data_IF_047990623816
#
_entry.id   IF_047990623816
#
_cell.length_a   1.000
_cell.length_b   1.000
_cell.length_c   1.000
_cell.angle_alpha   90.00
_cell.angle_beta   90.00
_cell.angle_gamma   90.00
#
_symmetry.space_group_name_H-M   'P 1'
#
loop_
_entity.id
_entity.type
_entity.pdbx_description
1 polymer ?
#
# COMPACT_ATOMS: atom_id res chain seq x y z
N UNK A 1 -2.32 -17.27 4.56
CA UNK A 1 -1.54 -15.62 4.48
C UNK A 1 -0.73 -15.45 3.51
N UNK A 2 -1.79 -14.79 2.26
CA UNK A 2 -0.10 -15.12 1.10
C UNK A 2 -0.18 -13.52 1.08
N UNK A 3 1.24 -13.30 0.09
CA UNK A 3 1.81 -11.99 -0.42
C UNK A 3 0.90 -11.15 -1.43
N UNK A 4 0.45 -10.22 -0.50
CA UNK A 4 0.10 -8.69 -1.88
C UNK A 4 1.67 -8.86 -2.35
N UNK A 5 1.27 -8.83 -3.68
CA UNK A 5 2.48 -8.64 -4.36
C UNK A 5 2.68 -7.83 -5.74
N UNK A 6 3.09 -6.15 -6.05
CA UNK A 6 3.01 -5.62 -7.21
C UNK A 6 4.08 -6.02 -7.96
N UNK A 7 3.15 -5.96 -9.27
CA UNK A 7 4.37 -6.27 -10.10
C UNK A 7 4.56 -4.82 -11.43
N UNK A 8 5.63 -4.31 -11.00
CA UNK A 8 6.01 -3.08 -12.52
C UNK A 8 5.60 -3.62 -14.27
N UNK A 9 4.99 -3.15 -14.27
CA UNK A 9 4.78 -2.88 -16.24
C UNK A 9 5.91 -3.46 -16.73
N UNK A 10 5.78 -4.40 -17.48
CA UNK A 10 7.35 -5.01 -18.05
C UNK A 10 7.52 -5.87 -17.81
N UNK A 11 7.69 -6.12 -16.83
CA UNK A 11 8.52 -6.65 -15.05
C UNK A 11 8.54 -8.47 -15.75
N UNK A 12 8.89 -9.63 -14.76
CA UNK A 12 8.10 -10.73 -14.41
C UNK A 12 8.55 -10.63 -13.21
N UNK A 13 7.54 -11.39 -12.27
CA UNK A 13 7.57 -11.72 -11.24
C UNK A 13 7.21 -13.06 -11.16
N UNK A 14 6.63 -13.40 -9.85
CA UNK A 14 6.04 -15.10 -9.66
C UNK A 14 5.10 -14.84 -8.61
N UNK A 15 3.81 -15.99 -8.44
CA UNK A 15 3.10 -15.75 -7.04
C UNK A 15 3.80 -17.49 -6.43
N UNK A 16 3.73 -17.65 -5.42
CA UNK A 16 4.40 -18.59 -4.75
C UNK A 16 3.33 -18.94 -4.34
N UNK A 17 2.44 -20.21 -4.47
CA UNK A 17 2.03 -20.99 -3.83
C UNK A 17 2.64 -22.24 -2.59
N UNK A 18 1.77 -22.36 -1.54
CA UNK A 18 2.25 -23.27 -0.10
C UNK A 18 1.16 -24.50 -0.72
N UNK A 19 1.41 -25.75 -0.97
CA UNK A 19 0.38 -26.52 -0.46
C UNK A 19 1.24 -27.83 0.31
N UNK A 20 -0.09 -28.06 1.46
CA UNK A 20 0.88 -28.61 2.70
C UNK A 20 -0.45 -29.69 2.67
N UNK A 21 0.45 -30.91 3.29
CA UNK A 21 -0.16 -32.16 3.53
C UNK A 21 -0.90 -32.06 5.12
N UNK A 22 -1.83 -31.36 5.56
CA UNK A 22 -2.45 -31.51 6.59
C UNK A 22 -2.89 -32.79 7.15
N UNK A 23 -3.21 -33.93 6.44
CA UNK A 23 -3.71 -35.02 7.12
C UNK A 23 -2.70 -35.62 7.73
N UNK A 24 -3.12 -36.91 8.99
CA UNK A 24 -2.61 -37.77 9.29
C UNK A 24 -1.67 -39.28 8.63
N UNK A 25 -1.98 -38.47 7.08
CA UNK A 25 -1.65 -39.82 6.31
C UNK A 25 -1.14 -39.32 5.13
N UNK A 26 0.24 -39.80 5.04
CA UNK A 26 0.75 -39.40 3.55
C UNK A 26 -0.08 -39.26 2.30
N UNK A 27 0.22 -38.68 0.85
CA UNK A 27 -0.43 -38.35 -0.23
C UNK A 27 -0.50 -39.86 -1.03
N UNK A 28 -1.13 -40.66 -1.44
CA UNK A 28 -1.02 -41.57 -1.93
C UNK A 28 -1.04 -41.65 -3.83
N UNK A 29 -1.75 -40.65 -4.60
CA UNK A 29 -1.55 -39.88 -5.91
C UNK A 29 -1.31 -38.62 -5.62
N UNK A 30 -0.72 -38.77 -6.94
CA UNK A 30 -0.68 -36.75 -7.60
C UNK A 30 -1.69 -36.54 -7.14
N UNK A 31 -1.07 -35.18 -6.69
CA UNK A 31 -2.23 -34.16 -6.87
C UNK A 31 -2.58 -33.60 -7.72
N UNK A 32 -3.65 -33.17 -8.07
CA UNK A 32 -4.07 -32.70 -9.72
C UNK A 32 -4.49 -31.39 -8.74
N UNK A 33 -4.61 -30.12 -9.50
CA UNK A 33 -5.14 -28.94 -9.29
C UNK A 33 -5.28 -27.85 -10.41
N UNK A 34 -6.49 -27.16 -10.45
CA UNK A 34 -6.63 -25.81 -11.39
C UNK A 34 -6.55 -25.04 -11.49
N UNK A 35 -6.32 -23.66 -11.71
CA UNK A 35 -5.94 -22.50 -11.88
C UNK A 35 -6.81 -21.69 -12.21
N UNK A 36 -7.60 -20.76 -12.30
CA UNK A 36 -8.47 -19.98 -13.03
C UNK A 36 -8.23 -18.22 -12.25
N UNK A 37 -8.82 -17.64 -13.01
CA UNK A 37 -8.68 -16.19 -13.58
C UNK A 37 -9.64 -15.34 -13.43
N UNK A 38 -9.66 -14.83 -12.53
CA UNK A 38 -10.41 -13.36 -13.14
C UNK A 38 -10.22 -12.43 -13.83
N UNK A 39 -11.16 -12.04 -14.81
CA UNK A 39 -11.05 -11.16 -15.45
C UNK A 39 -9.64 -10.06 -16.05
N UNK A 40 -8.77 -10.11 -16.24
CA UNK A 40 -8.20 -9.79 -16.10
C UNK A 40 -7.47 -9.36 -17.54
N UNK A 41 -7.76 -8.33 -18.55
CA UNK A 41 -7.75 -7.60 -19.62
C UNK A 41 -6.84 -6.36 -19.66
N UNK A 42 -5.61 -6.44 -20.13
CA UNK A 42 -4.91 -6.72 -21.02
C UNK A 42 -3.49 -7.76 -20.68
N UNK A 43 -4.17 -8.92 -19.57
CA UNK A 43 -2.61 -9.66 -18.96
C UNK A 43 -2.81 -10.88 -19.86
N UNK A 44 -1.25 -11.18 -19.99
CA UNK A 44 -0.79 -12.84 -20.37
C UNK A 44 -0.33 -13.48 -19.79
N UNK A 45 -0.31 -14.61 -19.32
CA UNK A 45 0.59 -15.10 -18.10
C UNK A 45 1.45 -15.83 -19.27
N UNK A 46 3.01 -16.06 -18.70
CA UNK A 46 3.83 -16.39 -19.82
C UNK A 46 4.70 -17.60 -18.97
N UNK A 47 4.64 -18.46 -18.85
CA UNK A 47 5.52 -19.84 -17.81
C UNK A 47 6.82 -19.30 -18.41
N UNK A 48 7.77 -18.93 -17.90
CA UNK A 48 9.02 -19.53 -17.94
C UNK A 48 9.35 -20.68 -16.78
N UNK A 49 10.09 -22.18 -17.68
CA UNK A 49 10.36 -23.13 -17.61
C UNK A 49 11.85 -23.16 -16.48
N UNK A 50 12.19 -22.04 -16.16
CA UNK A 50 13.78 -22.46 -16.00
C UNK A 50 14.00 -22.46 -14.44
N UNK A 51 12.93 -22.02 -13.24
CA UNK A 51 13.25 -22.07 -11.97
C UNK A 51 12.38 -23.03 -11.12
N UNK A 52 12.17 -24.02 -10.88
CA UNK A 52 11.35 -24.82 -9.88
C UNK A 52 12.26 -24.83 -8.59
N UNK A 53 12.13 -23.77 -7.78
CA UNK A 53 12.74 -23.75 -6.19
C UNK A 53 12.01 -24.60 -5.42
N UNK A 54 12.20 -25.49 -4.93
CA UNK A 54 11.79 -26.11 -3.58
C UNK A 54 12.56 -25.50 -2.11
N UNK A 55 11.98 -25.07 -1.52
CA UNK A 55 12.76 -24.91 -0.03
C UNK A 55 12.30 -25.13 0.79
N UNK A 56 12.63 -26.10 1.86
CA UNK A 56 11.83 -27.31 2.55
C UNK A 56 12.48 -26.59 4.32
N UNK A 57 11.80 -26.42 5.01
CA UNK A 57 12.27 -25.96 6.35
C UNK A 57 13.81 -26.34 7.22
N UNK A 58 14.83 -26.07 7.07
CA UNK A 58 15.61 -26.16 7.74
C UNK A 58 16.19 -27.78 8.15
N UNK A 59 15.83 -28.77 7.60
CA UNK A 59 15.98 -29.94 7.36
C UNK A 59 16.27 -30.79 6.30
N UNK A 60 17.35 -31.45 6.08
CA UNK A 60 17.74 -32.27 4.84
C UNK A 60 16.92 -33.77 4.61
N UNK A 61 15.95 -33.33 3.85
CA UNK A 61 15.03 -34.37 3.22
C UNK A 61 15.34 -34.83 1.76
N UNK A 62 15.81 -36.00 0.89
CA UNK A 62 16.14 -35.90 -0.52
C UNK A 62 14.59 -36.16 -1.04
N UNK A 63 14.25 -35.20 -1.56
CA UNK A 63 13.04 -35.52 -2.15
C UNK A 63 13.06 -36.21 -4.05
N UNK A 64 13.13 -37.01 -4.23
CA UNK A 64 13.57 -38.27 -5.39
C UNK A 64 12.37 -37.48 -5.78
N UNK A 65 12.49 -36.91 -7.05
CA UNK A 65 12.12 -36.69 -8.39
C UNK A 65 10.46 -35.57 -8.70
N UNK A 66 10.70 -34.70 -8.20
CA UNK A 66 9.43 -33.48 -8.19
C UNK A 66 9.78 -32.90 -9.78
N UNK A 67 8.97 -34.17 -10.59
CA UNK A 67 8.43 -33.74 -12.10
C UNK A 67 7.01 -33.17 -11.93
N UNK A 68 7.20 -31.78 -11.52
CA UNK A 68 5.99 -30.62 -12.08
C UNK A 68 5.61 -30.13 -13.69
N UNK A 69 4.82 -31.06 -14.12
CA UNK A 69 4.89 -31.15 -15.30
C UNK A 69 3.41 -30.39 -15.67
N UNK A 70 4.04 -29.28 -16.67
CA UNK A 70 2.65 -28.95 -17.10
C UNK A 70 1.98 -29.14 -18.29
N UNK A 71 1.20 -29.71 -18.56
CA UNK A 71 0.67 -29.80 -20.32
C UNK A 71 0.19 -28.92 -20.88
N UNK A 72 1.00 -28.56 -21.41
CA UNK A 72 0.63 -26.87 -22.10
C UNK A 72 1.81 -25.76 -22.34
N UNK A 73 2.09 -25.82 -23.57
CA UNK A 73 2.51 -24.61 -24.40
C UNK A 73 1.92 -23.57 -25.00
N UNK A 74 1.66 -22.43 -24.41
CA UNK A 74 1.09 -21.39 -25.01
C UNK A 74 0.33 -20.43 -23.89
N UNK A 75 -0.10 -19.27 -24.85
CA UNK A 75 -1.12 -17.96 -23.51
C UNK A 75 -2.11 -19.13 -23.23
N UNK A 76 -2.31 -20.00 -21.94
CA UNK A 76 -3.62 -20.49 -21.60
C UNK A 76 -4.92 -20.12 -20.92
N UNK A 77 -5.77 -19.95 -21.73
CA UNK A 77 -7.26 -19.55 -21.51
C UNK A 77 -7.70 -20.52 -20.09
N UNK A 78 -8.64 -20.00 -19.41
CA UNK A 78 -8.84 -20.01 -17.99
C UNK A 78 -9.96 -21.34 -18.24
N UNK A 79 -10.34 -22.51 -17.73
CA UNK A 79 -8.97 -22.36 -16.49
C UNK A 79 -7.63 -23.97 -16.77
N UNK A 80 -6.66 -23.75 -16.66
CA UNK A 80 -5.68 -24.81 -17.06
C UNK A 80 -5.22 -25.70 -15.68
N UNK A 81 -5.03 -27.08 -16.15
CA UNK A 81 -4.53 -27.98 -14.90
C UNK A 81 -2.98 -28.10 -14.67
N UNK A 82 -2.93 -28.09 -13.67
CA UNK A 82 -1.43 -28.23 -13.07
C UNK A 82 -1.53 -29.69 -12.21
N UNK A 83 -0.20 -30.41 -12.45
CA UNK A 83 -0.17 -31.62 -11.97
C UNK A 83 1.08 -31.61 -10.66
N UNK A 84 0.97 -32.15 -9.82
CA UNK A 84 2.39 -31.98 -8.53
C UNK A 84 2.51 -33.64 -8.85
N UNK A 85 3.28 -34.11 -8.96
CA UNK A 85 3.74 -35.55 -9.11
C UNK A 85 4.46 -35.98 -7.22
N UNK A 86 4.45 -34.91 -6.35
CA UNK A 86 5.29 -35.51 -5.03
C UNK A 86 4.38 -35.80 -4.28
N UNK A 87 4.74 -37.46 -3.67
CA UNK A 87 4.43 -37.29 -2.29
C UNK A 87 4.75 -37.09 -1.19
N UNK A 88 4.00 -36.70 -0.54
CA UNK A 88 3.55 -35.57 0.76
C UNK A 88 3.29 -36.44 1.84
N UNK A 89 4.48 -36.49 2.60
CA UNK A 89 3.87 -36.68 4.60
C UNK A 89 3.14 -36.07 5.01
N UNK A 90 2.81 -36.41 6.17
CA UNK A 90 2.04 -35.83 7.12
C UNK A 90 3.10 -34.30 8.06
N UNK A 91 2.46 -33.50 7.07
CA UNK A 91 3.70 -31.88 7.91
C UNK A 91 4.07 -31.73 6.76
N UNK A 92 4.32 -31.99 5.58
CA UNK A 92 5.20 -31.65 4.19
C UNK A 92 4.64 -31.14 3.70
N UNK A 93 5.34 -29.95 2.84
CA UNK A 93 4.79 -29.01 1.95
C UNK A 93 5.53 -28.49 1.17
N UNK A 94 4.89 -28.27 -0.21
CA UNK A 94 5.47 -28.06 -2.00
C UNK A 94 4.96 -26.66 -2.20
N UNK A 95 5.77 -25.88 -2.77
CA UNK A 95 5.95 -24.74 -2.78
C UNK A 95 5.50 -24.81 -4.45
N UNK A 96 4.48 -23.95 -5.27
CA UNK A 96 4.51 -24.46 -6.39
C UNK A 96 4.79 -22.63 -7.15
N UNK A 97 5.57 -22.23 -7.51
CA UNK A 97 5.68 -20.93 -8.27
C UNK A 97 5.16 -20.81 -9.38
N UNK A 98 4.82 -19.99 -9.84
CA UNK A 98 4.17 -19.44 -11.17
C UNK A 98 4.73 -18.12 -11.35
N UNK A 99 5.68 -17.70 -12.96
CA UNK A 99 5.38 -16.97 -12.98
C UNK A 99 4.72 -16.15 -13.84
N UNK A 100 4.50 -14.53 -13.94
CA UNK A 100 3.79 -13.85 -14.33
C UNK A 100 4.29 -12.47 -15.12
N UNK A 101 4.02 -12.23 -16.41
CA UNK A 101 4.76 -11.52 -16.83
C UNK A 101 3.59 -10.37 -17.28
N UNK A 102 3.96 -8.98 -16.58
CA UNK A 102 3.05 -7.54 -17.12
C UNK A 102 3.38 -7.36 -18.34
N UNK A 103 2.45 -7.25 -19.03
CA UNK A 103 2.36 -6.62 -20.85
C UNK A 103 2.77 -5.33 -20.31
N UNK A 104 3.70 -4.32 -21.99
CA UNK A 104 3.35 -3.04 -21.46
C UNK A 104 1.83 -2.88 -22.31
N UNK A 105 1.09 -1.83 -21.10
CA UNK A 105 -0.24 -1.02 -21.33
C UNK A 105 -1.04 -1.93 -20.20
N UNK A 106 -0.76 -2.54 -19.40
CA UNK A 106 -1.82 -2.94 -17.98
C UNK A 106 -1.91 -2.16 -16.57
N UNK A 107 -1.46 -0.75 -17.06
CA UNK A 107 -1.67 -0.05 -16.05
C UNK A 107 -3.23 0.37 -15.15
N UNK A 108 -2.71 0.31 -13.82
CA UNK A 108 -4.39 0.04 -13.25
C UNK A 108 -5.06 -1.57 -13.40
N UNK A 109 -4.16 -2.29 -13.91
CA UNK A 109 -5.41 -3.73 -14.09
C UNK A 109 -4.99 -4.04 -12.75
N UNK A 110 -6.02 -4.97 -12.24
CA UNK A 110 -6.34 -5.50 -11.23
C UNK A 110 -7.04 -7.23 -11.26
N UNK A 111 -6.19 -8.00 -10.65
CA UNK A 111 -7.13 -9.36 -10.79
C UNK A 111 -6.32 -9.95 -9.46
N UNK A 112 -7.34 -11.58 -10.13
CA UNK A 112 -6.46 -12.94 -8.79
C UNK A 112 -6.31 -14.01 -9.74
N UNK A 113 -5.17 -14.75 -9.21
CA UNK A 113 -5.18 -15.65 -9.74
C UNK A 113 -5.17 -17.17 -9.05
N UNK A 114 -6.36 -17.74 -8.60
CA UNK A 114 -6.64 -19.19 -7.85
C UNK A 114 -6.12 -20.15 -8.15
N UNK A 115 -5.90 -20.67 -7.24
CA UNK A 115 -5.24 -22.42 -7.22
C UNK A 115 -6.08 -22.83 -6.39
N UNK A 116 -7.05 -24.23 -7.35
CA UNK A 116 -7.46 -24.95 -6.80
C UNK A 116 -7.27 -26.53 -6.66
N UNK A 117 -7.41 -27.02 -5.68
CA UNK A 117 -7.11 -28.69 -5.76
C UNK A 117 -8.30 -29.39 -5.91
N UNK A 118 -7.96 -29.95 -7.34
CA UNK A 118 -9.07 -30.75 -8.05
C UNK A 118 -9.19 -32.36 -7.80
N UNK A 119 -7.73 -32.63 -7.49
CA UNK A 119 -8.01 -34.31 -6.71
C UNK A 119 -6.53 -34.06 -5.90
N UNK A 120 -7.03 -35.36 -4.75
CA UNK A 120 -5.70 -35.47 -4.33
C UNK A 120 -5.98 -36.62 -2.66
N UNK A 121 -5.38 -37.57 -2.43
CA UNK A 121 -6.02 -38.56 -1.89
C UNK A 121 -4.65 -38.53 -0.57
N UNK A 122 -5.65 -38.09 0.54
CA UNK A 122 -4.88 -38.49 1.92
C UNK A 122 -6.26 -38.25 3.59
N UNK A 123 -6.20 -39.82 3.09
CA UNK A 123 -7.05 -40.20 4.60
C UNK A 123 -8.71 -40.06 5.05
N UNK A 124 -9.55 -40.49 4.55
CA UNK A 124 -10.66 -41.44 5.28
C UNK A 124 -11.99 -39.84 5.57
N UNK A 125 -11.54 -38.70 5.43
CA UNK A 125 -12.89 -37.43 5.46
C UNK A 125 -12.94 -36.66 4.11
N UNK A 126 -13.84 -36.61 3.96
CA UNK A 126 -13.97 -35.93 2.06
C UNK A 126 -12.98 -34.75 2.26
N UNK A 127 -12.83 -34.28 1.25
CA UNK A 127 -11.38 -33.59 0.90
C UNK A 127 -12.06 -32.04 1.37
N UNK A 128 -12.63 -31.38 1.95
CA UNK A 128 -13.84 -30.20 2.37
C UNK A 128 -12.61 -29.57 3.17
N UNK A 129 -11.83 -29.06 2.34
CA UNK A 129 -10.79 -27.47 2.55
C UNK A 129 -10.78 -27.34 1.22
N UNK A 130 -11.58 -26.23 0.46
CA UNK A 130 -11.13 -26.20 -0.74
C UNK A 130 -10.08 -25.12 0.20
N UNK A 131 -8.93 -25.18 -0.52
CA UNK A 131 -7.57 -24.09 -0.56
C UNK A 131 -7.07 -23.25 -1.57
N UNK A 132 -8.61 -22.21 -1.27
CA UNK A 132 -8.37 -21.15 -2.00
C UNK A 132 -7.08 -20.20 -1.75
N UNK A 133 -6.27 -20.24 -2.35
CA UNK A 133 -5.06 -19.47 -2.32
C UNK A 133 -5.43 -18.41 -3.54
N UNK A 134 -6.17 -17.47 -3.03
CA UNK A 134 -6.28 -16.09 -3.59
C UNK A 134 -4.98 -15.25 -3.47
N UNK A 135 -4.24 -15.03 -4.59
CA UNK A 135 -3.28 -13.74 -5.00
C UNK A 135 -3.89 -12.78 -5.60
N UNK A 136 -4.37 -12.02 -4.41
CA UNK A 136 -4.29 -10.33 -5.89
C UNK A 136 -3.10 -9.43 -6.21
N UNK A 137 -3.02 -9.62 -7.51
CA UNK A 137 -2.47 -8.91 -8.10
C UNK A 137 -2.82 -7.12 -8.62
N UNK A 138 -1.86 -6.69 -8.30
CA UNK A 138 -2.33 -4.81 -9.02
C UNK A 138 -0.56 -4.86 -9.82
N UNK A 139 -1.29 -4.22 -11.49
CA UNK A 139 0.04 -3.90 -12.22
C UNK A 139 -0.24 -2.25 -11.92
N UNK A 140 1.62 -2.34 -11.13
CA UNK A 140 2.01 -0.88 -10.78
C UNK A 140 2.67 0.04 -12.20
N UNK A 141 1.86 0.98 -13.00
CA UNK A 141 2.51 1.32 -14.14
C UNK A 141 4.36 1.64 -14.20
N UNK A 142 4.51 1.49 -15.06
CA UNK A 142 6.08 1.51 -15.55
C UNK A 142 6.23 2.56 -15.05
N UNK A 143 7.24 2.80 -14.07
CA UNK A 143 8.33 3.94 -13.75
C UNK A 143 8.29 4.82 -14.92
N UNK A 144 7.60 5.84 -15.11
CA UNK A 144 7.77 7.29 -15.84
C UNK A 144 9.89 7.29 -16.04
N UNK A 145 9.78 7.15 -16.85
CA UNK A 145 11.66 7.43 -16.69
C UNK A 145 12.10 8.82 -15.91
N UNK A 146 11.57 8.93 -15.00
CA UNK A 146 11.83 9.75 -13.69
C UNK A 146 13.62 10.03 -13.86
N UNK A 147 13.57 11.59 -14.14
CA UNK A 147 14.95 12.12 -13.81
C UNK A 147 15.28 13.37 -13.20
N UNK A 148 14.08 13.43 -12.43
CA UNK A 148 14.64 14.48 -11.20
C UNK A 148 15.27 13.80 -10.14
N UNK A 149 16.35 14.41 -9.71
CA UNK A 149 17.47 15.21 -8.86
C UNK A 149 16.39 15.76 -7.49
N UNK A 150 15.94 14.59 -7.06
CA UNK A 150 15.82 15.17 -5.10
C UNK A 150 16.27 14.04 -4.24
N UNK A 151 15.99 13.88 -2.77
CA UNK A 151 16.20 13.03 -2.50
C UNK A 151 14.89 11.76 -2.37
N UNK A 152 14.28 12.05 -2.85
CA UNK A 152 12.61 11.46 -2.63
C UNK A 152 13.09 9.79 -3.53
N UNK A 153 12.39 8.96 -3.18
CA UNK A 153 12.68 7.80 -4.34
C UNK A 153 12.30 7.10 -5.98
N UNK A 154 13.21 7.18 -6.37
CA UNK A 154 13.10 6.81 -7.81
C UNK A 154 12.29 5.87 -8.38
N UNK A 155 12.20 4.73 -7.21
CA UNK A 155 10.81 3.62 -7.53
C UNK A 155 10.38 3.42 -6.43
N UNK A 156 9.96 4.05 -5.93
CA UNK A 156 8.48 3.99 -4.90
C UNK A 156 8.11 5.00 -4.90
N UNK A 157 6.73 4.28 -4.77
CA UNK A 157 5.02 5.15 -4.67
C UNK A 157 4.20 5.10 -4.38
N UNK A 158 4.50 6.29 -2.81
CA UNK A 158 3.88 6.04 -1.18
C UNK A 158 2.51 6.03 -1.28
N UNK A 159 1.71 6.39 -2.33
CA UNK A 159 0.23 6.80 -2.08
C UNK A 159 -0.09 5.82 -3.17
N UNK A 160 0.45 5.03 -3.92
CA UNK A 160 -0.34 4.42 -4.75
C UNK A 160 -0.79 4.61 -6.11
N UNK A 161 -0.63 5.65 -6.65
CA UNK A 161 -1.41 6.57 -7.61
C UNK A 161 -0.70 5.95 -9.28
N UNK A 162 0.87 5.54 -9.04
CA UNK A 162 1.42 4.82 -10.63
C UNK A 162 2.77 6.46 -10.15
N UNK A 163 2.66 7.09 -10.21
CA UNK A 163 3.89 8.03 -10.30
C UNK A 163 4.74 7.89 -9.04
N UNK A 164 6.11 7.56 -9.59
CA UNK A 164 7.59 7.78 -8.38
C UNK A 164 7.16 8.53 -7.42
N UNK A 165 7.81 8.30 -6.43
CA UNK A 165 7.74 9.88 -5.02
C UNK A 165 8.55 10.62 -5.82
N UNK A 166 9.58 10.71 -6.60
CA UNK A 166 10.79 11.40 -7.21
C UNK A 166 10.06 11.98 -8.00
N UNK A 167 9.11 11.68 -8.77
CA UNK A 167 8.83 12.55 -10.13
C UNK A 167 6.96 12.91 -9.54
N UNK A 168 6.59 12.70 -8.39
CA UNK A 168 5.36 13.01 -7.71
C UNK A 168 5.27 14.79 -7.05
N UNK A 169 4.35 14.99 -7.34
CA UNK A 169 4.05 16.44 -6.80
C UNK A 169 3.41 16.61 -5.64
N UNK A 170 2.70 15.35 -4.99
CA UNK A 170 1.98 15.22 -4.15
C UNK A 170 2.23 13.81 -3.90
N UNK A 171 2.99 12.93 -3.09
CA UNK A 171 3.64 11.95 -3.12
C UNK A 171 2.69 11.10 -1.88
N UNK A 172 1.96 11.70 -1.11
CA UNK A 172 1.13 10.41 -0.31
C UNK A 172 -0.35 11.29 -0.72
N UNK A 173 -0.81 11.98 -1.52
CA UNK A 173 -1.94 12.52 -1.96
C UNK A 173 -2.45 13.02 -1.11
N UNK A 174 -2.64 13.14 -0.46
CA UNK A 174 -3.17 14.64 0.86
C UNK A 174 -3.89 15.45 0.40
N UNK A 175 -3.21 15.99 -1.01
CA UNK A 175 -3.76 17.16 -1.34
C UNK A 175 -2.32 18.42 -1.27
N UNK A 176 -1.54 18.26 -0.08
CA UNK A 176 -0.48 19.05 0.19
C UNK A 176 0.69 18.90 -1.19
N UNK A 177 1.27 19.87 -1.39
CA UNK A 177 2.42 19.54 -2.29
C UNK A 177 3.97 19.01 -1.52
N UNK A 178 4.42 18.41 -2.53
CA UNK A 178 5.74 18.16 -1.24
C UNK A 178 6.42 19.29 -1.35
N UNK A 179 6.44 20.36 -2.31
CA UNK A 179 7.06 21.82 -2.40
C UNK A 179 6.46 22.19 -1.23
N UNK A 180 5.39 22.60 -0.76
CA UNK A 180 4.81 23.23 0.31
C UNK A 180 4.97 22.22 1.76
N UNK A 181 5.27 21.05 1.69
CA UNK A 181 6.07 20.03 2.85
C UNK A 181 7.35 20.24 3.23
N UNK A 182 8.01 20.48 1.89
CA UNK A 182 9.85 21.23 2.74
C UNK A 182 9.84 22.17 3.72
N UNK A 183 9.37 22.17 4.41
CA UNK A 183 9.01 22.82 5.60
C UNK A 183 10.38 24.34 5.63
N UNK A 184 11.51 23.58 5.82
CA UNK A 184 12.62 24.35 6.08
C UNK A 184 13.36 25.16 4.53
N UNK A 185 12.77 25.15 3.09
CA UNK A 185 12.69 24.62 1.74
C UNK A 185 13.77 24.63 1.26
N UNK A 186 14.66 23.82 1.62
CA UNK A 186 16.27 23.38 1.59
C UNK A 186 16.18 22.55 0.24
N UNK A 187 15.06 22.06 -0.35
CA UNK A 187 15.20 20.90 -1.34
C UNK A 187 15.24 19.87 -0.70
N UNK A 188 15.10 19.33 0.38
CA UNK A 188 15.73 17.82 0.78
C UNK A 188 14.38 17.60 1.74
N UNK A 189 13.52 16.80 0.93
CA UNK A 189 12.06 16.21 1.97
C UNK A 189 12.53 15.27 3.05
N UNK A 190 13.30 14.58 2.68
CA UNK A 190 13.33 13.16 4.35
C UNK A 190 14.32 13.82 5.50
N UNK A 191 14.02 15.29 4.90
CA UNK A 191 14.82 15.71 6.59
C UNK A 191 13.51 16.11 7.65
N UNK A 192 12.17 16.48 7.01
CA UNK A 192 11.20 17.06 6.98
C UNK A 192 10.69 16.13 7.89
N UNK A 193 11.16 15.91 8.93
CA UNK A 193 10.73 14.93 10.42
C UNK A 193 10.96 15.32 11.35
N UNK A 194 10.24 16.66 12.02
CA UNK A 194 10.88 17.71 13.14
C UNK A 194 9.68 18.19 14.19
N UNK A 195 8.58 17.47 14.07
CA UNK A 195 7.19 17.48 14.54
C UNK A 195 7.58 16.93 16.29
N UNK A 196 6.50 18.31 16.85
CA UNK A 196 6.78 17.66 18.39
C UNK A 196 7.45 18.55 18.80
N UNK A 197 7.45 18.84 20.37
CA UNK A 197 8.22 19.81 21.02
C UNK A 197 9.68 19.28 22.07
N UNK A 198 10.72 20.01 21.44
CA UNK A 198 12.08 19.66 22.18
C UNK A 198 12.00 19.72 23.69
N UNK A 199 10.88 20.44 24.04
CA UNK A 199 10.98 21.05 25.83
C UNK A 199 9.91 19.82 26.53
N UNK A 200 9.11 19.17 25.64
CA UNK A 200 8.56 17.38 25.76
C UNK A 200 9.57 16.49 25.51
N UNK A 201 9.79 15.98 24.47
CA UNK A 201 10.60 14.74 23.96
C UNK A 201 11.80 15.25 23.21
N UNK A 202 12.65 14.76 23.44
CA UNK A 202 14.14 14.84 23.14
C UNK A 202 14.50 14.13 21.41
N UNK A 203 13.27 13.67 21.25
CA UNK A 203 13.18 12.69 20.01
C UNK A 203 11.88 13.43 19.25
N UNK A 204 12.41 14.30 18.38
CA UNK A 204 11.25 14.68 17.34
C UNK A 204 10.97 14.20 16.48
N UNK A 205 9.41 14.32 15.96
CA UNK A 205 9.03 13.25 15.15
C UNK A 205 8.56 12.41 15.05
N UNK A 206 8.25 10.97 13.95
CA UNK A 206 7.65 9.75 14.65
C UNK A 206 8.62 8.87 13.27
N UNK A 207 9.58 9.59 12.79
CA UNK A 207 10.48 8.83 11.33
C UNK A 207 9.86 8.67 10.08
N UNK A 208 8.67 9.12 9.77
CA UNK A 208 7.96 9.67 8.68
C UNK A 208 8.36 10.63 8.21
N UNK A 209 8.60 10.69 7.01
CA UNK A 209 8.85 12.81 6.42
C UNK A 209 7.35 13.47 5.94
N UNK A 210 7.60 14.96 6.34
CA UNK A 210 5.98 15.03 6.26
C UNK A 210 5.37 15.05 4.22
N UNK A 211 6.31 15.47 3.23
CA UNK A 211 5.88 14.46 2.35
C UNK A 211 5.31 13.13 2.04
N UNK A 212 5.35 12.43 3.03
CA UNK A 212 4.74 11.34 3.14
C UNK A 212 4.46 10.82 4.29
N UNK A 213 4.14 11.48 5.39
CA UNK A 213 3.63 11.66 6.25
C UNK A 213 1.69 11.83 6.32
N UNK A 214 0.86 11.30 6.60
CA UNK A 214 -0.44 11.63 7.07
C UNK A 214 -1.07 12.58 8.13
N UNK A 215 -0.27 12.72 9.15
CA UNK A 215 -0.60 13.77 10.24
C UNK A 215 0.68 14.41 11.00
N UNK A 216 1.05 15.32 10.22
CA UNK A 216 2.46 15.48 9.95
C UNK A 216 3.07 16.49 11.51
N UNK A 217 1.98 16.69 12.05
CA UNK A 217 2.41 17.05 13.75
C UNK A 217 1.75 16.23 14.81
N UNK A 218 1.63 15.15 14.66
CA UNK A 218 0.93 13.86 15.32
C UNK A 218 -0.43 14.05 16.32
N UNK A 219 -0.99 15.36 15.83
CA UNK A 219 -2.19 15.50 17.00
C UNK A 219 -3.34 14.78 16.30
N UNK A 220 -3.38 13.93 15.74
CA UNK A 220 -4.43 12.79 15.49
C UNK A 220 -5.18 13.62 14.84
N UNK A 221 -5.34 14.71 13.69
CA UNK A 221 -6.18 15.06 12.70
C UNK A 221 -5.41 14.98 11.42
N UNK A 222 -5.99 14.32 11.00
CA UNK A 222 -4.73 14.01 9.02
C UNK A 222 -4.40 15.48 8.37
N UNK A 223 -3.43 15.37 8.05
CA UNK A 223 -3.30 16.76 7.31
C UNK A 223 -4.23 17.20 5.46
N UNK A 224 -4.67 15.77 5.26
CA UNK A 224 -5.77 16.44 4.32
C UNK A 224 -6.96 17.43 5.04
N UNK A 225 -6.98 17.09 6.03
CA UNK A 225 -8.57 17.95 7.31
C UNK A 225 -8.06 19.04 6.87
N UNK A 226 -6.27 19.47 7.25
CA UNK A 226 -6.02 20.91 7.72
C UNK A 226 -5.35 21.59 6.83
N UNK A 227 -4.47 20.93 5.83
CA UNK A 227 -3.61 21.67 4.97
C UNK A 227 -4.16 22.69 4.21
N UNK A 228 -5.78 22.08 3.43
CA UNK A 228 -6.19 23.03 2.46
C UNK A 228 -7.53 23.35 2.72
N UNK A 229 -8.02 24.22 2.09
CA UNK A 229 -9.09 24.93 2.31
C UNK A 229 -10.07 24.59 1.88
N UNK A 230 -10.52 23.31 1.72
CA UNK A 230 -11.44 22.13 1.56
C UNK A 230 -12.69 21.87 2.30
N UNK A 231 -13.74 22.31 1.84
CA UNK A 231 -14.85 22.53 2.51
C UNK A 231 -15.50 20.69 2.77
N UNK A 232 -15.83 20.28 3.98
CA UNK A 232 -16.24 18.43 4.47
C UNK A 232 -16.89 18.07 3.27
N UNK A 233 -17.38 18.80 2.23
CA UNK A 233 -18.33 18.38 0.99
C UNK A 233 -17.02 17.38 -0.04
N UNK A 234 -16.09 18.82 0.06
CA UNK A 234 -14.86 18.51 -0.99
C UNK A 234 -14.05 17.20 -0.17
N UNK A 235 -13.37 17.06 1.07
CA UNK A 235 -13.26 16.00 1.65
C UNK A 235 -13.76 14.41 0.96
N UNK A 236 -14.76 14.75 1.07
CA UNK A 236 -15.78 13.34 1.28
C UNK A 236 -16.24 13.17 -0.26
N UNK A 237 -15.95 13.86 -0.77
CA UNK A 237 -15.65 14.02 -2.41
C UNK A 237 -14.55 13.28 -3.08
N UNK A 238 -13.46 13.22 -2.37
CA UNK A 238 -12.35 12.55 -2.53
C UNK A 238 -11.44 12.20 -1.78
N UNK A 239 -11.92 12.14 -0.88
CA UNK A 239 -11.77 10.76 -0.16
C UNK A 239 -12.86 10.27 0.68
N UNK A 240 -14.26 9.43 0.34
CA UNK A 240 -14.81 8.94 0.95
C UNK A 240 -14.54 8.11 2.33
N UNK A 241 -13.57 7.22 2.56
CA UNK A 241 -13.94 6.72 3.83
C UNK A 241 -12.69 7.42 4.80
N UNK A 242 -12.11 8.15 4.21
CA UNK A 242 -11.83 9.78 4.76
C UNK A 242 -10.74 9.00 5.97
N UNK A 243 -9.36 8.46 5.13
CA UNK A 243 -8.47 7.94 5.46
C UNK A 243 -7.31 8.57 5.35
N UNK A 244 -7.26 9.89 4.78
CA UNK A 244 -6.41 10.67 4.76
C UNK A 244 -5.66 10.96 3.10
N UNK A 245 -5.60 10.15 2.26
CA UNK A 245 -5.65 9.35 1.35
C UNK A 245 -6.76 9.95 0.17
N UNK A 246 -6.29 10.66 -0.86
CA UNK A 246 -7.28 10.89 -2.03
C UNK A 246 -7.90 9.63 -2.39
N UNK A 247 -9.03 9.02 -2.51
CA UNK A 247 -9.62 7.86 -3.17
C UNK A 247 -9.04 7.23 -5.01
N UNK A 248 -8.33 6.01 -4.84
CA UNK A 248 -7.57 5.61 -6.01
C UNK A 248 -8.84 5.49 -7.13
N UNK A 249 -10.60 6.14 -7.05
CA UNK A 249 -11.11 6.28 -8.01
C UNK A 249 -11.03 7.33 -8.22
N UNK A 250 -10.32 8.66 -8.36
CA UNK A 250 -9.74 10.31 -8.89
C UNK A 250 -9.40 9.46 -10.01
N UNK A 251 -9.08 10.39 -10.76
CA UNK A 251 -8.14 10.72 -11.94
C UNK A 251 -6.82 12.37 -11.55
N UNK A 252 -5.87 10.91 -11.18
CA UNK A 252 -4.63 11.69 -11.16
C UNK A 252 -3.62 11.71 -12.57
N UNK A 253 -3.07 12.67 -12.84
CA UNK A 253 -2.14 13.04 -14.24
C UNK A 253 -0.71 11.99 -13.81
N UNK A 254 -0.09 12.34 -15.14
CA UNK A 254 1.48 11.86 -15.09
C UNK A 254 2.78 12.77 -13.99
N UNK A 255 1.76 13.88 -13.42
CA UNK A 255 2.47 14.59 -12.56
C UNK A 255 2.09 14.04 -10.91
N UNK A 256 1.24 13.11 -10.92
CA UNK A 256 1.26 12.62 -9.23
C UNK A 256 -0.71 13.63 -8.80
N UNK A 257 -0.12 14.87 -9.46
CA UNK A 257 -1.36 15.60 -8.64
C UNK A 257 -2.51 15.46 -9.07
N UNK A 258 -4.02 15.29 -7.84
CA UNK A 258 -5.05 14.92 -8.54
C UNK A 258 -5.56 15.87 -9.44
N UNK A 259 -5.97 15.71 -10.61
CA UNK A 259 -7.06 16.84 -11.61
C UNK A 259 -7.75 17.53 -11.11
N UNK A 260 -8.35 17.07 -10.15
CA UNK A 260 -9.76 17.75 -9.90
C UNK A 260 -8.96 19.19 -8.95
N UNK A 261 -7.72 18.97 -8.44
CA UNK A 261 -7.34 20.36 -7.73
C UNK A 261 -6.19 21.21 -9.14
N UNK A 262 -6.17 20.69 -10.11
CA UNK A 262 -5.28 21.58 -11.33
C UNK A 262 -6.39 22.05 -12.25
N UNK A 263 -5.66 23.22 -12.69
CA UNK A 263 -6.30 24.45 -13.67
C UNK A 263 -6.42 23.47 -15.04
N UNK A 264 -5.30 23.00 -15.11
CA UNK A 264 -5.79 22.18 -16.09
C UNK A 264 -5.31 20.47 -15.79
N UNK A 265 -5.72 19.10 -16.60
CA UNK A 265 -5.03 17.69 -16.16
C UNK A 265 -3.43 18.01 -16.54
N UNK A 266 -2.91 17.48 -15.70
CA UNK A 266 -1.39 17.59 -15.90
C UNK A 266 -0.96 18.61 -16.03
N UNK A 267 -1.38 19.67 -15.65
CA UNK A 267 -0.79 21.31 -15.42
C UNK A 267 0.33 21.68 -14.63
N UNK A 268 0.36 20.98 -13.29
CA UNK A 268 0.97 21.08 -12.08
C UNK A 268 0.69 22.64 -11.40
N UNK A 269 -0.30 23.04 -11.65
CA UNK A 269 -0.60 24.25 -11.33
C UNK A 269 -2.30 24.06 -10.61
N UNK A 270 -2.42 24.61 -9.73
CA UNK A 270 -3.47 24.35 -8.22
C UNK A 270 -4.76 25.01 -8.87
N UNK A 271 -5.60 25.29 -8.68
CA UNK A 271 -6.72 25.97 -8.98
C UNK A 271 -6.55 27.54 -7.92
N UNK A 272 -7.08 28.43 -8.20
CA UNK A 272 -7.17 29.34 -7.29
C UNK A 272 -7.88 29.59 -5.83
N UNK A 273 -8.42 28.83 -5.85
CA UNK A 273 -9.37 27.94 -4.57
C UNK A 273 -8.46 27.41 -3.64
N UNK A 274 -7.46 26.61 -4.28
CA UNK A 274 -6.80 25.20 -3.99
C UNK A 274 -4.68 26.11 -3.29
N UNK A 275 -4.83 27.25 -3.58
CA UNK A 275 -3.18 27.51 -3.62
C UNK A 275 -3.36 28.09 -2.39
N UNK A 276 -3.99 28.44 -1.37
CA UNK A 276 -3.62 28.21 -0.06
C UNK A 276 -3.60 27.55 1.03
N UNK A 277 -2.43 27.37 1.43
CA UNK A 277 -2.62 26.14 2.91
C UNK A 277 -2.96 27.31 3.83
N UNK A 278 -4.01 26.40 4.62
CA UNK A 278 -4.68 27.19 5.76
C UNK A 278 -3.59 27.39 7.06
N UNK A 279 -3.78 28.66 7.94
CA UNK A 279 -3.10 28.67 8.77
C UNK A 279 -4.44 29.33 9.44
N UNK A 280 -5.23 29.06 10.59
CA UNK A 280 -6.20 29.44 11.43
C UNK A 280 -5.97 30.68 12.38
N UNK A 281 -4.90 30.71 12.67
CA UNK A 281 -4.67 31.59 13.80
C UNK A 281 -3.50 33.17 13.02
N UNK A 282 -2.97 32.69 11.96
CA UNK A 282 -2.34 33.39 10.67
C UNK A 282 -0.71 33.32 11.79
N UNK A 283 -0.06 32.45 12.03
CA UNK A 283 1.26 32.68 13.22
C UNK A 283 2.14 31.98 11.63
N UNK A 284 3.36 30.92 12.09
CA UNK A 284 4.53 30.81 10.66
C UNK A 284 4.17 29.23 11.19
N UNK A 285 3.32 28.61 11.53
CA UNK A 285 3.11 27.34 11.07
C UNK A 285 1.58 27.19 10.47
N UNK A 286 1.34 26.45 9.27
CA UNK A 286 0.44 25.87 9.06
C UNK A 286 -0.35 25.13 9.84
N UNK A 287 -1.37 24.92 9.59
CA UNK A 287 -2.40 24.40 10.45
C UNK A 287 -1.65 22.67 10.28
N UNK A 288 -1.20 21.75 9.51
CA UNK A 288 -1.07 20.73 9.39
C UNK A 288 0.08 20.35 9.93
N UNK A 289 0.84 21.27 10.64
CA UNK A 289 1.98 21.29 11.23
C UNK A 289 2.07 22.03 12.61
N UNK A 290 0.57 23.13 12.87
CA UNK A 290 0.52 23.04 14.32
C UNK A 290 -0.71 22.79 15.03
N UNK A 291 0.19 21.84 16.23
CA UNK A 291 -0.62 21.32 17.54
C UNK A 291 -1.55 22.43 18.06
N UNK A 292 -1.61 23.54 17.98
CA UNK A 292 -2.47 24.71 18.54
C UNK A 292 -2.88 25.83 17.06
N UNK A 293 -3.58 25.49 16.26
CA UNK A 293 -4.02 26.05 15.22
C UNK A 293 -4.45 26.98 15.13
N UNK A 294 -5.70 27.18 16.19
CA UNK A 294 -6.64 28.13 16.62
C UNK A 294 -5.97 29.31 17.59
N UNK A 295 -4.64 29.07 18.33
CA UNK A 295 -3.50 29.65 19.01
C UNK A 295 -3.97 29.36 20.17
N UNK A 296 -4.72 28.58 21.19
CA UNK A 296 -5.00 28.79 21.83
C UNK A 296 -5.23 26.76 22.30
N UNK A 297 -6.30 26.06 21.77
CA UNK A 297 -6.45 24.74 22.65
C UNK A 297 -5.99 23.86 21.75
N UNK A 298 -5.14 23.05 22.24
CA UNK A 298 -4.46 21.75 21.67
C UNK A 298 -5.14 21.17 20.44
N UNK A 299 -5.03 20.75 19.19
CA UNK A 299 -6.18 20.12 18.55
C UNK A 299 -6.43 18.94 18.83
N UNK A 300 -5.47 18.06 18.97
CA UNK A 300 -6.09 16.20 19.42
C UNK A 300 -6.40 16.72 21.08
N UNK A 301 -6.71 17.68 22.13
CA UNK A 301 -7.99 17.74 22.59
C UNK A 301 -9.12 18.46 22.08
N UNK A 302 -9.19 19.28 21.23
CA UNK A 302 -10.30 19.52 20.46
C UNK A 302 -10.85 18.51 19.76
N UNK A 303 -10.17 17.49 19.47
CA UNK A 303 -10.98 16.04 18.91
C UNK A 303 -11.40 15.18 20.17
N UNK A 304 -10.72 15.69 21.18
CA UNK A 304 -11.42 14.75 22.48
C UNK A 304 -10.31 13.90 22.83
N UNK A 305 -9.53 13.72 22.05
CA UNK A 305 -8.37 12.24 22.23
C UNK A 305 -6.88 13.34 23.21
N UNK A 306 -7.69 13.49 24.20
CA UNK A 306 -6.16 14.38 25.78
C UNK A 306 -6.39 12.72 26.21
N UNK A 307 -6.59 12.02 26.06
CA UNK A 307 -5.98 10.39 26.58
C UNK A 307 -4.82 9.91 25.96
N UNK A 308 -4.67 10.30 24.65
CA UNK A 308 -3.10 10.42 24.21
C UNK A 308 -2.09 11.03 24.52
N UNK A 309 -2.07 11.89 25.06
CA UNK A 309 -1.19 12.91 25.29
C UNK A 309 -0.82 12.68 26.47
N UNK A 310 -0.04 11.56 26.46
CA UNK A 310 1.36 11.62 28.11
C UNK A 310 2.19 12.39 28.33
N UNK A 311 2.66 13.08 27.51
CA UNK A 311 3.57 13.76 27.79
C UNK A 311 3.42 15.13 27.67
N UNK A 312 1.71 15.89 27.73
CA UNK A 312 1.38 17.08 27.96
C UNK A 312 1.46 18.28 26.42
N UNK A 313 2.28 17.48 25.44
CA UNK A 313 3.19 18.01 24.53
C UNK A 313 1.62 18.48 23.26
N UNK A 314 0.51 17.65 23.55
CA UNK A 314 -0.45 18.72 22.13
C UNK A 314 -0.62 17.26 21.12
N UNK A 315 0.52 16.23 21.05
CA UNK A 315 0.63 15.45 20.15
C UNK A 315 0.58 13.89 20.51
N UNK A 316 0.31 12.93 19.96
CA UNK A 316 0.03 11.39 20.25
C UNK A 316 1.45 10.98 21.42
N UNK A 317 1.25 11.15 22.39
CA UNK A 317 2.99 10.42 22.93
C UNK A 317 3.00 9.03 22.89
N UNK A 318 2.19 8.21 22.02
CA UNK A 318 2.23 6.58 22.25
C UNK A 318 1.99 6.27 20.94
N UNK A 319 3.60 6.69 19.98
CA UNK A 319 3.25 6.26 18.79
C UNK A 319 4.24 5.08 18.70
N UNK A 320 3.60 3.86 18.31
CA UNK A 320 4.32 3.17 17.33
C UNK A 320 3.53 2.84 16.10
N UNK A 321 3.90 3.36 14.94
CA UNK A 321 3.27 3.46 13.80
C UNK A 321 3.50 2.26 13.24
N UNK A 322 2.63 1.47 13.21
CA UNK A 322 2.89 -0.03 12.47
C UNK A 322 3.15 -0.08 10.79
N UNK A 323 2.24 0.63 10.14
CA UNK A 323 2.80 0.45 8.76
C UNK A 323 3.37 1.24 7.69
N UNK A 324 3.69 2.71 9.03
CA UNK A 324 4.26 3.72 8.14
C UNK A 324 4.12 4.97 7.46
N UNK A 325 2.97 5.07 7.93
CA UNK A 325 2.12 6.29 7.26
C UNK A 325 1.88 7.64 7.76
N UNK A 326 2.53 7.78 8.89
CA UNK A 326 2.58 9.19 9.54
C UNK A 326 1.46 8.97 10.69
N UNK A 327 0.60 7.59 11.06
CA UNK A 327 -0.85 7.80 11.85
C UNK A 327 -0.15 7.40 13.31
N UNK A 328 -0.03 7.86 14.03
CA UNK A 328 0.26 6.95 15.82
C UNK A 328 -1.27 6.56 15.88
N UNK A 329 -0.46 4.63 16.42
CA UNK A 329 -1.17 4.25 16.63
C UNK A 329 -1.94 4.60 18.03
N UNK A 330 -3.64 4.80 18.15
CA UNK A 330 -4.65 4.97 19.00
C UNK A 330 -5.62 5.78 18.00
N UNK A 331 -4.79 6.75 17.33
CA UNK A 331 -5.78 7.48 16.49
C UNK A 331 -5.80 6.72 14.53
N UNK A 332 -4.51 5.83 14.74
CA UNK A 332 -5.10 4.86 13.71
C UNK A 332 -5.70 3.65 13.64
N UNK A 333 -6.59 3.48 12.70
CA UNK A 333 -7.69 2.38 12.71
C UNK A 333 -7.76 1.17 11.56
N UNK A 334 -6.36 1.25 11.22
CA UNK A 334 -5.41 0.41 10.00
C UNK A 334 -4.28 0.31 9.79
N UNK A 335 -3.56 -0.49 11.02
CA UNK A 335 -2.56 -0.57 11.23
C UNK A 335 -1.42 -1.94 10.01
N UNK A 336 -2.34 -1.74 9.28
CA UNK A 336 -2.03 -2.84 7.62
C UNK A 336 -1.53 -1.92 6.41
N UNK A 337 -2.25 -0.87 6.71
CA UNK A 337 -2.82 -0.26 4.86
C UNK A 337 -2.64 1.02 5.37
N UNK A 338 -1.72 1.77 5.07
CA UNK A 338 -2.00 3.07 4.50
C UNK A 338 -3.16 4.14 4.90
N UNK A 339 -2.99 4.84 5.53
CA UNK A 339 -4.44 5.65 5.65
C UNK A 339 -5.19 4.88 7.05
N UNK A 340 -6.08 6.05 7.83
CA UNK A 340 -6.86 5.65 8.82
C UNK A 340 -8.36 5.90 8.83
N UNK A 341 -9.18 5.03 8.21
CA UNK A 341 -10.56 4.89 7.72
C UNK A 341 -11.58 6.05 8.95
N UNK A 342 -12.12 6.56 8.34
CA UNK A 342 -13.33 7.33 9.18
C UNK A 342 -12.28 8.34 10.34
N UNK A 343 -11.52 8.73 10.50
CA UNK A 343 -10.76 9.99 10.68
C UNK A 343 -11.41 11.31 10.84
N UNK A 344 -11.34 11.98 11.71
CA UNK A 344 -11.73 12.93 12.22
C UNK A 344 -11.82 14.36 11.25
N UNK A 345 -12.59 15.26 10.92
CA UNK A 345 -12.16 16.58 10.11
C UNK A 345 -11.39 17.56 11.59
N UNK A 346 -10.95 18.40 10.74
CA UNK A 346 -10.21 19.19 11.54
C UNK A 346 -11.53 20.23 12.29
N UNK A 347 -11.50 20.59 13.42
CA UNK A 347 -12.41 21.49 14.05
C UNK A 347 -12.80 22.73 13.74
N UNK A 348 -11.51 23.43 12.78
CA UNK A 348 -11.80 24.43 12.19
C UNK A 348 -11.68 24.53 10.56
N UNK A 349 -12.07 23.25 10.05
CA UNK A 349 -13.12 22.76 8.62
C UNK A 349 -14.25 23.09 8.73
N UNK A 350 -14.44 24.88 7.54
CA UNK A 350 -15.95 24.29 7.19
C UNK A 350 -17.02 24.14 5.96
#
# INVERSE_FOLDING_TARGET
MFPKGELEIGSEGSIVYTVRNAGAVATTAPIDATISLAPMSPFALVFDHATTSATVDGSTITVSNPTVSVTGTGTATNPFELRIGAVLEPGDSVSVAIGIRVPKGAAGASGSADLFITKGTGGGERPATNNLATALLRAAPAAQGCTAINDKSATADTDGDGVVDACDLDSDNDGILDSEEDLDRNGRFLDDDTEGDILVTPVLGDGVSAAFDLDSDNDGILDLMEGRPFTRAQIDAFDADRNGVFDAGQAFGANGLLDALETAPDSGVLKPEFVSIRNTDGDDKPDFVDLTSNGTDLDLYAIGRSDLDLLGGGFVSVGVDADRDGIQIGVDTDLIVRGAPASPYSPYSS
#
